data_IF_530876047816
#
_entry.id   IF_530876047816
#
_cell.length_a   1.000
_cell.length_b   1.000
_cell.length_c   1.000
_cell.angle_alpha   90.00
_cell.angle_beta   90.00
_cell.angle_gamma   90.00
#
_symmetry.space_group_name_H-M   'P 1'
#
loop_
_entity.id
_entity.type
_entity.pdbx_description
1 polymer ?
#
# COMPACT_ATOMS: atom_id res chain seq x y z
N UNK A 1 -9.55 -5.24 -2.78
CA UNK A 1 -9.62 -4.47 -1.50
C UNK A 1 -9.29 -2.54 -1.35
N UNK A 2 -9.88 -2.16 -0.65
CA UNK A 2 -9.39 -1.03 -0.63
C UNK A 2 -8.71 -0.34 0.38
N UNK A 3 -8.41 0.90 -0.36
CA UNK A 3 -6.93 1.75 0.77
C UNK A 3 -7.36 3.25 0.54
N UNK A 4 -6.53 3.84 1.28
CA UNK A 4 -6.35 5.66 1.54
C UNK A 4 -5.44 5.99 0.86
N UNK A 5 -5.33 6.91 0.01
CA UNK A 5 -3.97 7.83 -1.06
C UNK A 5 -3.50 8.65 0.37
N UNK A 6 -2.21 8.79 0.83
CA UNK A 6 -1.73 9.97 1.11
C UNK A 6 -1.52 11.16 0.05
N UNK A 7 -0.91 12.75 0.64
CA UNK A 7 -1.27 13.66 -0.17
C UNK A 7 -0.43 13.34 -1.52
N UNK A 8 1.15 12.90 -1.43
CA UNK A 8 1.68 12.32 -2.39
C UNK A 8 1.06 11.75 -3.69
N UNK A 9 -0.25 11.28 -3.37
CA UNK A 9 -0.57 9.84 -4.88
C UNK A 9 -2.56 10.50 -4.53
N UNK A 10 -2.93 11.49 -3.50
CA UNK A 10 -4.32 11.61 -4.06
C UNK A 10 -5.07 12.58 -5.01
N UNK A 11 -4.09 13.63 -5.23
CA UNK A 11 -4.31 14.48 -6.58
C UNK A 11 -5.28 15.41 -6.59
N UNK A 12 -5.72 15.98 -5.35
CA UNK A 12 -7.34 16.35 -5.00
C UNK A 12 -8.74 15.76 -5.78
N UNK A 13 -7.99 14.18 -5.66
CA UNK A 13 -9.55 13.16 -5.10
C UNK A 13 -9.36 12.70 -7.19
N UNK A 14 -7.99 12.75 -7.89
CA UNK A 14 -8.35 12.35 -9.24
C UNK A 14 -7.87 10.89 -8.93
N UNK A 15 -7.22 10.36 -7.97
CA UNK A 15 -6.87 9.20 -7.75
C UNK A 15 -8.05 8.30 -7.09
N UNK A 16 -9.01 8.94 -6.60
CA UNK A 16 -10.31 8.13 -5.78
C UNK A 16 -11.09 7.42 -7.59
N UNK A 17 -11.32 5.86 -6.97
CA UNK A 17 -11.94 5.25 -7.50
C UNK A 17 -11.29 4.29 -8.36
N UNK A 18 -9.62 4.89 -8.61
CA UNK A 18 -8.80 3.92 -9.57
C UNK A 18 -8.46 2.67 -8.69
N UNK A 19 -7.88 1.59 -9.59
CA UNK A 19 -7.59 0.13 -8.74
C UNK A 19 -6.34 0.65 -9.50
N UNK A 20 -4.91 -0.40 -8.67
CA UNK A 20 -4.02 -0.74 -8.89
C UNK A 20 -3.35 -2.16 -8.76
N UNK A 21 -2.74 -2.89 -9.44
CA UNK A 21 -2.07 -3.88 -8.68
C UNK A 21 -0.74 -3.53 -8.23
N UNK A 22 -0.59 -3.98 -7.09
CA UNK A 22 0.69 -3.49 -6.22
C UNK A 22 1.06 -4.29 -5.51
N UNK A 23 2.68 -4.62 -5.30
CA UNK A 23 3.55 -5.63 -5.21
C UNK A 23 4.39 -4.88 -4.10
N UNK A 24 4.72 -6.26 -2.80
CA UNK A 24 5.51 -5.31 -2.28
C UNK A 24 7.00 -5.67 -2.67
N UNK A 25 8.13 -4.78 -2.34
CA UNK A 25 9.19 -5.00 -3.77
C UNK A 25 10.55 -4.93 -2.78
N UNK A 26 10.50 -4.38 -1.34
CA UNK A 26 11.61 -4.17 -0.06
C UNK A 26 10.94 -4.27 0.84
N UNK A 27 10.66 -4.56 1.68
CA UNK A 27 10.97 -4.58 3.12
C UNK A 27 11.97 -3.57 3.63
N UNK A 28 10.89 -2.04 4.74
CA UNK A 28 12.45 -1.18 4.98
C UNK A 28 12.88 -1.73 6.64
N UNK A 29 12.50 -2.62 7.29
CA UNK A 29 12.89 -3.06 8.28
C UNK A 29 14.19 -4.71 8.11
N UNK A 30 15.24 -4.70 8.54
CA UNK A 30 16.48 -6.12 8.67
C UNK A 30 15.26 -6.89 8.96
N UNK A 31 14.53 -7.43 8.93
CA UNK A 31 13.60 -8.80 9.15
C UNK A 31 13.42 -9.51 7.73
N UNK A 32 14.22 -10.55 7.99
CA UNK A 32 14.22 -11.76 6.54
C UNK A 32 12.73 -12.08 6.02
N UNK A 33 12.64 -12.11 4.43
CA UNK A 33 11.60 -12.42 4.03
C UNK A 33 10.46 -12.18 3.88
N UNK A 34 10.07 -10.37 4.79
CA UNK A 34 9.11 -9.77 4.62
C UNK A 34 8.22 -9.73 3.63
N UNK A 35 8.56 -9.46 2.21
CA UNK A 35 7.69 -9.68 0.64
C UNK A 35 7.20 -10.76 0.55
N UNK A 36 6.19 -11.62 0.18
CA UNK A 36 5.63 -12.74 -0.12
C UNK A 36 5.92 -12.85 -1.46
N UNK A 37 5.84 -11.83 -2.60
CA UNK A 37 6.34 -12.25 -4.28
C UNK A 37 4.83 -12.34 -4.33
N UNK A 38 4.02 -12.00 -3.84
CA UNK A 38 2.56 -11.85 -4.34
C UNK A 38 1.98 -10.21 -4.51
N UNK A 39 0.96 -10.26 -5.15
CA UNK A 39 0.62 -9.27 -5.48
C UNK A 39 -1.16 -8.93 -5.39
N UNK A 40 -1.81 -7.68 -4.81
CA UNK A 40 -2.58 -7.68 -5.26
C UNK A 40 -3.48 -5.98 -5.53
N UNK A 41 -5.14 -6.45 -6.07
CA UNK A 41 -5.48 -5.40 -6.41
C UNK A 41 -6.36 -4.88 -5.30
N UNK A 42 -5.68 -3.73 -5.45
CA UNK A 42 -6.20 -2.76 -4.66
C UNK A 42 -7.99 -1.38 -4.91
N UNK A 43 -7.94 -0.79 -4.59
CA UNK A 43 -9.03 0.58 -5.02
C UNK A 43 -8.73 1.82 -4.40
N UNK A 44 -8.61 2.93 -4.52
CA UNK A 44 -8.26 3.86 -3.89
C UNK A 44 -10.13 4.66 -3.49
N UNK A 45 -10.27 4.40 -1.95
CA UNK A 45 -11.01 5.06 -1.97
C UNK A 45 -11.76 5.92 -0.73
N UNK A 46 -10.52 6.76 -0.33
CA UNK A 46 -10.54 7.76 0.79
C UNK A 46 -8.86 8.61 1.06
N UNK A 47 -9.14 9.20 1.55
CA UNK A 47 -7.77 10.05 1.36
C UNK A 47 -7.51 10.49 3.13
N UNK A 48 -6.26 10.09 3.39
CA UNK A 48 -5.37 10.25 4.63
C UNK A 48 -4.65 12.07 4.68
N UNK A 49 -4.85 12.89 4.95
CA UNK A 49 -4.35 13.45 4.70
C UNK A 49 -3.09 13.74 6.01
N UNK A 50 -2.23 14.59 5.47
CA UNK A 50 -1.20 14.25 6.70
C UNK A 50 -0.33 13.37 7.07
N UNK A 51 -0.32 12.09 6.00
CA UNK A 51 -0.07 10.72 5.99
C UNK A 51 1.15 10.70 5.44
N UNK A 52 2.31 10.10 6.69
CA UNK A 52 3.38 9.81 5.79
C UNK A 52 3.95 8.81 5.19
N UNK A 53 2.74 8.06 4.88
CA UNK A 53 2.76 6.98 3.45
C UNK A 53 2.02 6.98 2.58
N UNK A 54 2.22 7.10 1.36
CA UNK A 54 1.60 7.41 0.29
C UNK A 54 0.81 6.49 -0.50
N UNK A 55 0.16 5.16 0.71
CA UNK A 55 -0.74 4.30 0.30
C UNK A 55 -0.92 4.27 2.17
N UNK A 56 -2.26 4.14 2.81
CA UNK A 56 -2.47 3.18 3.77
C UNK A 56 -2.98 1.80 3.20
N UNK A 57 -2.93 0.77 3.84
CA UNK A 57 -3.44 -0.27 3.35
C UNK A 57 -4.47 -1.11 4.16
N UNK A 58 -5.66 -1.75 4.10
CA UNK A 58 -5.92 -2.31 5.26
C UNK A 58 -5.20 -3.96 5.38
N UNK A 59 -5.44 -4.01 6.77
CA UNK A 59 -4.65 -5.16 7.37
C UNK A 59 -4.76 -6.64 6.62
N UNK A 60 -5.70 -6.83 5.98
CA UNK A 60 -6.09 -7.71 4.99
C UNK A 60 -5.38 -7.47 4.04
N UNK A 61 -5.16 -6.79 3.27
CA UNK A 61 -4.07 -6.06 2.10
C UNK A 61 -2.52 -6.03 1.72
N UNK A 62 -2.48 -5.33 3.59
CA UNK A 62 -1.06 -6.00 4.02
C UNK A 62 -0.05 -7.45 3.99
N UNK A 63 -1.42 -7.91 4.49
CA UNK A 63 -0.66 -9.54 4.68
C UNK A 63 -0.75 -10.50 3.61
N UNK A 64 -1.48 -10.10 2.75
CA UNK A 64 -1.26 -10.70 1.32
C UNK A 64 0.01 -10.67 0.69
N UNK A 65 0.56 -9.07 0.63
CA UNK A 65 1.71 -9.19 0.32
C UNK A 65 2.97 -8.90 0.93
N UNK A 66 3.22 -8.74 1.96
CA UNK A 66 3.86 -8.85 3.28
C UNK A 66 3.35 -9.66 4.73
N UNK A 67 4.50 -9.75 5.10
CA UNK A 67 4.49 -9.99 6.67
C UNK A 67 4.14 -9.19 7.64
N UNK A 68 2.78 -9.15 8.26
CA UNK A 68 2.05 -8.36 9.10
C UNK A 68 3.05 -7.98 10.29
N UNK A 69 4.02 -8.44 10.52
CA UNK A 69 5.13 -7.78 11.78
C UNK A 69 5.90 -6.72 11.14
N UNK A 70 5.92 -6.72 9.79
CA UNK A 70 6.39 -5.49 9.12
C UNK A 70 5.43 -3.95 9.38
N UNK A 71 6.09 -3.02 9.80
CA UNK A 71 5.34 -1.58 9.43
C UNK A 71 5.21 -1.04 9.01
N UNK A 72 5.71 -1.21 8.06
CA UNK A 72 6.14 0.39 6.72
C UNK A 72 7.29 -1.26 5.77
N UNK A 73 6.69 -1.41 4.44
CA UNK A 73 7.17 -1.59 3.35
C UNK A 73 7.52 -0.46 2.10
N UNK A 74 8.21 -1.22 1.13
CA UNK A 74 8.06 -0.49 -0.41
C UNK A 74 7.43 -1.29 -1.16
N UNK A 75 6.44 -0.51 -2.26
CA UNK A 75 5.57 -1.06 -3.06
C UNK A 75 5.95 -0.54 -4.16
N UNK A 76 5.51 -1.01 -5.10
CA UNK A 76 5.46 -1.05 -6.56
C UNK A 76 3.85 -1.18 -7.29
N UNK A 77 3.37 0.10 -7.47
CA UNK A 77 1.57 0.01 -8.24
C UNK A 77 1.64 0.49 -9.21
N UNK A 78 0.92 -0.43 -10.32
CA UNK A 78 0.29 0.21 -11.47
C UNK A 78 -0.77 -0.21 -12.16
#
# INVERSE_FOLDING_TARGET
MIVAAGDALWDNGTVCGKMFTMTCTRPRNPIPHQCMGKSVTIKIVDHFPGCPSTIDLSREAFAIITNPVASIINVDYK
#
